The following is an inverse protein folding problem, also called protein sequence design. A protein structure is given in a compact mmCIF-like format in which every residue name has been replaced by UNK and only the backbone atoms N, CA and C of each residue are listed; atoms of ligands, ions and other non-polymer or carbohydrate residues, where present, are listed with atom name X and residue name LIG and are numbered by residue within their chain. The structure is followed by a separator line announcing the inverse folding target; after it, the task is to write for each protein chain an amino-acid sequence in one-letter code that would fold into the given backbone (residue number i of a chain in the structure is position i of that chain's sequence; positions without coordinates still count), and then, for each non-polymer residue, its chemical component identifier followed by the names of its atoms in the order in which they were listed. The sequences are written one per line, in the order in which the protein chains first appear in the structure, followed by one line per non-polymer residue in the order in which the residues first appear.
data_IF_435534199833
#
_entry.id   IF_435534199833
#
_cell.length_a   1.000
_cell.length_b   1.000
_cell.length_c   1.000
_cell.angle_alpha   90.00
_cell.angle_beta   90.00
_cell.angle_gamma   90.00
#
_symmetry.space_group_name_H-M   'P 1'
#
loop_
_entity.id
_entity.type
_entity.pdbx_description
1 polymer ?
#
# COMPACT_ATOMS: atom_id res chain seq x y z
N UNK A 1 -8.25 -20.88 3.96
CA UNK A 1 -8.02 -19.60 3.60
C UNK A 1 -8.85 -18.86 2.24
N UNK A 2 -9.30 -20.17 1.83
CA UNK A 2 -10.27 -18.96 0.86
C UNK A 2 -11.82 -18.31 0.97
N UNK A 3 -12.47 -18.38 2.32
CA UNK A 3 -13.56 -18.21 2.48
C UNK A 3 -13.47 -17.14 3.38
N UNK A 4 -12.09 -16.96 4.01
CA UNK A 4 -12.84 -15.90 4.97
C UNK A 4 -12.04 -14.73 4.56
N UNK A 5 -10.92 -14.32 3.47
CA UNK A 5 -10.49 -13.86 3.10
C UNK A 5 -11.36 -13.17 1.73
N UNK A 6 -12.60 -14.02 1.19
CA UNK A 6 -13.56 -13.60 0.46
C UNK A 6 -14.44 -12.47 0.91
N UNK A 7 -15.02 -13.05 2.65
CA UNK A 7 -15.58 -12.04 3.41
C UNK A 7 -14.91 -10.93 3.91
N UNK A 8 -14.04 -10.70 3.98
CA UNK A 8 -12.97 -9.70 4.03
C UNK A 8 -13.11 -8.40 3.11
N UNK A 9 -12.31 -9.19 2.01
CA UNK A 9 -12.90 -8.36 0.74
C UNK A 9 -14.21 -8.09 0.56
N UNK A 10 -14.93 -8.72 0.62
CA UNK A 10 -16.36 -8.48 0.18
C UNK A 10 -16.71 -7.18 0.90
N UNK A 11 -16.35 -7.81 2.39
CA UNK A 11 -17.13 -6.16 3.23
C UNK A 11 -16.57 -5.08 3.38
N UNK A 12 -15.29 -4.76 2.88
CA UNK A 12 -14.50 -3.50 2.49
C UNK A 12 -14.80 -2.68 1.08
N UNK A 13 -15.38 -4.07 0.17
CA UNK A 13 -15.85 -3.67 -1.19
C UNK A 13 -16.87 -2.57 -1.19
N UNK A 14 -18.06 -2.56 0.51
CA UNK A 14 -18.91 -1.45 0.41
C UNK A 14 -18.49 0.01 0.48
N UNK A 15 -18.67 0.51 -0.46
CA UNK A 15 -18.40 1.81 -0.30
C UNK A 15 -18.79 2.74 0.51
N UNK A 16 -19.45 2.48 1.55
CA UNK A 16 -19.59 3.50 2.94
C UNK A 16 -19.19 2.73 3.85
N UNK A 17 -19.13 1.34 3.70
CA UNK A 17 -18.15 0.77 4.92
C UNK A 17 -16.39 1.23 4.74
N UNK A 18 -15.86 1.21 3.19
CA UNK A 18 -14.54 2.02 3.14
C UNK A 18 -14.76 3.53 3.40
N UNK A 19 -15.53 4.17 3.08
CA UNK A 19 -15.16 5.11 3.50
C UNK A 19 -15.00 5.41 4.90
N UNK A 20 -15.82 5.11 5.90
CA UNK A 20 -15.94 4.95 7.46
C UNK A 20 -14.75 5.00 7.49
N UNK A 21 -14.06 3.46 7.11
CA UNK A 21 -12.98 3.54 7.52
C UNK A 21 -11.60 4.41 7.43
N UNK A 22 -11.55 5.44 6.42
CA UNK A 22 -10.78 6.00 5.90
C UNK A 22 -11.16 7.12 6.94
N UNK A 23 -12.47 7.74 6.79
CA UNK A 23 -13.29 8.69 7.82
C UNK A 23 -12.53 9.32 9.47
N UNK A 24 -13.06 7.33 9.79
CA UNK A 24 -12.62 7.14 11.01
C UNK A 24 -11.43 6.54 11.75
N UNK A 25 -10.63 6.11 11.27
CA UNK A 25 -9.56 5.28 11.22
C UNK A 25 -8.14 6.40 11.18
N UNK A 26 -8.27 7.02 9.81
CA UNK A 26 -7.04 7.50 8.96
C UNK A 26 -7.01 8.89 9.18
N UNK A 27 -8.32 8.96 8.59
CA UNK A 27 -8.26 11.34 8.53
C UNK A 27 -9.01 12.01 10.26
N UNK A 28 -9.95 10.98 10.57
CA UNK A 28 -10.25 11.37 11.95
C UNK A 28 -11.65 12.83 11.83
N UNK A 29 -11.97 12.30 10.28
CA UNK A 29 -13.08 13.84 9.86
C UNK A 29 -13.92 12.97 8.56
N UNK A 30 -15.00 12.86 8.80
CA UNK A 30 -16.12 13.36 7.68
C UNK A 30 -15.62 13.58 6.27
N UNK A 31 -14.35 13.22 5.36
CA UNK A 31 -14.04 13.69 4.25
C UNK A 31 -14.62 13.01 2.48
N UNK A 32 -14.64 12.31 2.94
CA UNK A 32 -14.91 10.85 1.71
C UNK A 32 -16.06 10.61 1.68
N UNK A 33 -16.68 11.13 0.92
CA UNK A 33 -18.35 10.81 0.46
C UNK A 33 -18.14 9.04 -0.15
N UNK A 34 -18.89 8.06 0.50
CA UNK A 34 -18.85 6.96 -0.54
C UNK A 34 -19.25 6.66 -1.78
N UNK A 35 -20.31 7.92 -2.03
CA UNK A 35 -20.83 8.30 -3.50
C UNK A 35 -19.88 8.58 -4.59
N UNK A 36 -18.97 9.05 -4.18
CA UNK A 36 -17.27 9.81 -4.96
C UNK A 36 -16.44 8.58 -4.78
N UNK A 37 -16.48 7.83 -4.36
CA UNK A 37 -15.52 6.51 -4.58
C UNK A 37 -16.01 5.61 -5.82
N UNK A 38 -14.95 5.16 -6.65
CA UNK A 38 -15.16 4.43 -7.49
C UNK A 38 -13.75 2.75 -7.26
N UNK A 39 -14.70 1.92 -7.90
CA UNK A 39 -13.53 0.77 -7.41
C UNK A 39 -12.58 0.82 -9.11
N UNK A 40 -11.29 0.97 -8.85
CA UNK A 40 -10.24 0.63 -10.13
C UNK A 40 -9.92 -0.72 -9.99
N UNK A 41 -9.58 -1.01 -11.20
CA UNK A 41 -9.38 -2.75 -11.70
C UNK A 41 -7.79 -2.59 -10.67
N UNK A 42 -7.97 -3.72 -9.75
CA UNK A 42 -6.43 -4.61 -8.77
C UNK A 42 -5.89 -4.80 -9.54
N UNK A 43 -5.79 -5.14 -10.66
CA UNK A 43 -4.90 -5.72 -11.33
C UNK A 43 -4.79 -4.76 -12.28
N UNK A 44 -3.33 -4.23 -11.98
CA UNK A 44 -2.27 -3.39 -13.02
C UNK A 44 -1.05 -4.70 -13.27
N UNK A 45 -1.11 -4.76 -14.53
CA UNK A 45 -0.31 -5.44 -14.59
C UNK A 45 1.34 -4.69 -14.72
N UNK A 46 2.57 -5.21 -14.30
CA UNK A 46 3.54 -4.73 -13.71
C UNK A 46 4.54 -6.00 -15.08
N UNK A 47 5.12 -5.25 -15.49
CA UNK A 47 6.17 -6.47 -16.57
C UNK A 47 6.64 -7.41 -15.28
N UNK A 48 6.28 -8.69 -16.00
CA UNK A 48 7.09 -9.95 -14.99
C UNK A 48 8.77 -9.21 -14.68
N UNK A 49 8.56 -9.45 -13.18
CA UNK A 49 9.72 -9.49 -12.12
C UNK A 49 9.77 -11.02 -12.27
N UNK A 50 9.50 -11.92 -13.00
CA UNK A 50 9.82 -13.24 -12.72
C UNK A 50 8.84 -14.44 -12.31
N UNK A 51 9.01 -15.54 -12.62
CA UNK A 51 7.37 -16.26 -12.79
C UNK A 51 6.62 -16.44 -11.61
N UNK A 52 7.29 -15.62 -10.60
CA UNK A 52 7.25 -16.23 -8.93
C UNK A 52 6.17 -14.69 -8.75
N UNK A 53 6.65 -13.67 -9.54
CA UNK A 53 5.12 -12.39 -8.81
C UNK A 53 4.01 -12.26 -9.09
N UNK A 54 2.86 -13.32 -8.36
CA UNK A 54 1.90 -13.77 -8.32
C UNK A 54 1.26 -11.82 -8.83
N UNK A 55 0.48 -12.32 -9.83
CA UNK A 55 -0.41 -10.79 -10.19
C UNK A 55 -0.78 -10.33 -8.85
N UNK A 56 -0.21 -8.91 -9.46
CA UNK A 56 -1.33 -7.67 -8.25
C UNK A 56 -2.55 -8.20 -8.07
N UNK A 57 -2.55 -8.79 -6.63
CA UNK A 57 -4.17 -8.76 -6.64
C UNK A 57 -3.85 -7.63 -5.13
N UNK A 58 -4.15 -6.35 -5.39
CA UNK A 58 -4.81 -5.48 -4.12
C UNK A 58 -6.09 -6.42 -3.90
N UNK A 59 -6.09 -6.06 -2.42
CA UNK A 59 -7.52 -6.52 -2.22
C UNK A 59 -8.70 -5.37 -2.31
N UNK A 60 -8.87 -4.70 -1.87
CA UNK A 60 -9.52 -3.37 -2.31
C UNK A 60 -9.09 -1.66 -2.71
N UNK A 61 -8.98 -1.71 -3.59
CA UNK A 61 -8.74 0.09 -3.87
C UNK A 61 -9.38 0.48 -4.39
N UNK A 62 -10.11 1.57 -4.28
CA UNK A 62 -10.40 2.97 -5.07
C UNK A 62 -10.13 4.11 -5.14
N UNK A 63 -10.73 4.88 -6.00
CA UNK A 63 -10.25 6.51 -6.55
C UNK A 63 -11.10 7.07 -5.91
N UNK A 64 -11.24 8.18 -5.54
CA UNK A 64 -11.96 9.30 -4.70
C UNK A 64 -11.94 9.99 -5.88
N UNK A 65 -13.53 10.63 -6.13
CA UNK A 65 -12.85 11.48 -7.30
C UNK A 65 -14.46 12.09 -7.36
N UNK A 66 -14.09 14.10 -7.66
CA UNK A 66 -14.78 14.47 -7.86
C UNK A 66 -15.22 15.37 -9.57
N UNK A 67 -16.59 14.70 -9.90
CA UNK A 67 -17.08 14.58 -11.73
C UNK A 67 -15.78 13.98 -12.53
N UNK A 68 -14.34 14.59 -13.07
CA UNK A 68 -13.38 14.16 -13.94
C UNK A 68 -12.36 14.09 -13.12
N UNK A 69 -12.22 14.64 -12.09
CA UNK A 69 -10.89 15.04 -11.26
C UNK A 69 -10.75 13.78 -10.32
N UNK A 70 -9.59 13.46 -10.04
CA UNK A 70 -9.37 12.05 -9.35
C UNK A 70 -8.30 13.08 -8.17
N UNK A 71 -9.20 12.87 -7.00
CA UNK A 71 -8.44 13.43 -5.98
C UNK A 71 -7.94 12.50 -4.49
N UNK A 72 -8.16 11.42 -5.17
CA UNK A 72 -7.31 10.36 -4.40
C UNK A 72 -7.22 9.15 -4.96
N UNK A 73 -6.26 7.65 -4.56
CA UNK A 73 -6.49 6.32 -4.65
C UNK A 73 -6.19 6.16 -3.21
N UNK A 74 -7.45 5.43 -3.00
CA UNK A 74 -7.54 4.38 -1.31
C UNK A 74 -7.04 3.51 -1.70
N UNK A 75 -6.83 2.78 -0.78
CA UNK A 75 -6.43 1.13 -0.90
C UNK A 75 -6.68 0.55 0.91
N UNK A 76 -7.08 -0.52 0.97
CA UNK A 76 -6.67 -1.44 2.22
C UNK A 76 -6.74 -2.63 1.69
N UNK A 77 -5.55 -3.40 2.47
CA UNK A 77 -4.89 -5.05 2.29
C UNK A 77 -5.10 -5.44 3.40
N UNK A 78 -5.80 -6.78 3.47
CA UNK A 78 -6.10 -7.71 4.66
C UNK A 78 -4.75 -8.69 4.90
N UNK A 79 -4.69 -9.03 6.13
CA UNK A 79 -3.39 -10.19 6.38
C UNK A 79 -4.24 -10.53 7.57
N UNK A 80 -4.42 -12.02 7.63
CA UNK A 80 -4.91 -13.42 8.25
C UNK A 80 -3.50 -13.68 8.86
N UNK A 81 -2.39 -13.57 8.16
CA UNK A 81 -1.12 -14.18 8.71
C UNK A 81 0.03 -12.98 7.93
N UNK A 82 0.89 -12.73 9.07
CA UNK A 82 2.29 -11.79 8.88
C UNK A 82 2.69 -12.13 7.50
N UNK A 83 2.51 -11.23 6.46
CA UNK A 83 3.75 -10.78 5.33
C UNK A 83 4.23 -10.21 5.40
N UNK A 84 5.85 -10.87 5.52
CA UNK A 84 7.28 -9.66 5.96
C UNK A 84 7.37 -8.81 5.03
N UNK A 85 6.72 -8.95 3.74
CA UNK A 85 7.00 -8.38 2.25
C UNK A 85 6.14 -7.53 2.06
N UNK A 86 4.79 -7.38 2.86
CA UNK A 86 3.87 -6.39 2.54
C UNK A 86 4.23 -5.24 2.87
N UNK A 87 4.75 -4.38 3.12
CA UNK A 87 5.50 -2.88 3.23
C UNK A 87 6.14 -2.59 1.81
N UNK A 88 6.86 -3.77 1.91
CA UNK A 88 7.61 -3.39 0.10
C UNK A 88 6.38 -3.78 -1.01
N UNK A 89 5.84 -4.43 -0.87
CA UNK A 89 4.66 -4.54 -1.74
C UNK A 89 3.64 -3.34 -1.94
N UNK A 90 3.54 -2.80 -0.96
CA UNK A 90 2.79 -1.30 -1.16
C UNK A 90 3.32 -0.40 -1.67
N UNK A 91 4.57 -0.39 -1.11
CA UNK A 91 5.65 0.44 -1.65
C UNK A 91 5.83 0.45 -3.41
N UNK A 92 5.52 -0.63 -4.00
CA UNK A 92 6.07 -1.53 -4.76
C UNK A 92 4.25 -0.57 -6.16
N UNK A 93 3.25 -1.34 -5.29
CA UNK A 93 1.85 -0.81 -5.65
C UNK A 93 1.80 0.93 -5.95
N UNK A 94 1.92 1.40 -5.12
CA UNK A 94 2.06 3.18 -4.77
C UNK A 94 3.17 3.97 -6.14
N UNK A 95 3.98 2.98 -6.28
CA UNK A 95 5.43 3.44 -7.06
C UNK A 95 4.51 3.51 -8.45
N UNK A 96 3.90 2.14 -8.17
CA UNK A 96 3.47 1.74 -9.89
C UNK A 96 2.30 2.71 -10.43
N UNK A 97 1.48 3.20 -9.29
CA UNK A 97 0.22 3.80 -9.80
C UNK A 97 0.49 5.26 -9.66
N UNK A 98 1.89 5.87 -9.05
CA UNK A 98 2.53 7.35 -9.42
C UNK A 98 3.16 7.26 -10.68
N UNK A 99 3.92 6.44 -11.30
CA UNK A 99 5.16 6.07 -11.92
C UNK A 99 3.52 6.33 -13.76
N UNK A 100 1.99 5.60 -13.11
CA UNK A 100 1.18 5.91 -14.03
C UNK A 100 0.45 7.46 -14.13
N UNK A 101 0.44 8.02 -13.00
CA UNK A 101 0.31 9.52 -13.10
C UNK A 101 1.72 10.21 -13.76
N UNK A 102 2.48 10.21 -13.28
CA UNK A 102 3.41 10.97 -14.26
C UNK A 102 3.88 10.49 -15.78
N UNK A 103 2.98 9.49 -16.24
CA UNK A 103 2.82 9.56 -17.53
C UNK A 103 1.18 10.21 -18.30
N UNK A 104 0.74 10.81 -17.34
CA UNK A 104 -0.46 11.10 -17.62
C UNK A 104 0.06 12.96 -18.81
N UNK A 105 -0.59 13.18 -19.66
CA UNK A 105 -0.43 14.56 -20.46
C UNK A 105 -0.94 15.79 -19.62
N UNK A 106 -1.65 14.81 -18.26
CA UNK A 106 -1.84 16.58 -17.54
C UNK A 106 -1.33 16.49 -16.44
N UNK A 107 0.03 16.40 -16.37
CA UNK A 107 1.11 16.27 -15.24
C UNK A 107 1.34 17.83 -14.85
N UNK A 108 1.94 18.12 -14.06
CA UNK A 108 1.49 17.32 -12.65
C UNK A 108 0.05 17.85 -12.14
N UNK A 109 -0.82 18.75 -12.70
CA UNK A 109 -1.77 18.65 -12.27
C UNK A 109 -3.00 17.85 -12.22
N UNK A 110 -2.83 16.71 -12.50
CA UNK A 110 -3.15 15.28 -12.04
C UNK A 110 -2.58 14.01 -11.33
N UNK A 111 -1.91 15.48 -10.44
CA UNK A 111 -0.94 14.43 -9.35
C UNK A 111 -2.23 14.10 -8.46
N UNK A 112 -2.21 13.33 -7.68
CA UNK A 112 -3.10 12.92 -6.50
C UNK A 112 -2.53 11.96 -5.29
N UNK A 113 -2.82 12.03 -4.33
CA UNK A 113 -2.46 11.37 -2.78
C UNK A 113 -2.64 9.48 -3.50
N UNK A 114 -2.17 8.93 -2.70
CA UNK A 114 -2.13 7.35 -2.66
C UNK A 114 -2.12 7.02 -1.19
N UNK A 115 -2.91 6.50 -0.88
CA UNK A 115 -3.03 6.15 0.74
C UNK A 115 -3.15 4.61 0.41
N UNK A 116 -2.82 3.54 1.39
CA UNK A 116 -2.58 2.42 1.86
C UNK A 116 -2.46 2.27 3.19
N UNK A 117 -3.74 1.14 3.77
CA UNK A 117 -3.77 1.01 4.63
C UNK A 117 -3.61 -0.69 4.46
N UNK A 118 -3.13 -1.57 6.12
CA UNK A 118 -3.21 -2.76 5.83
C UNK A 118 -4.25 -3.07 7.34
N UNK A 119 -5.12 -4.13 6.95
CA UNK A 119 -5.85 -4.79 8.12
C UNK A 119 -5.54 -6.04 8.38
N UNK A 120 -4.56 -6.07 9.83
CA UNK A 120 -3.91 -7.23 10.07
C UNK A 120 -5.26 -7.90 10.99
N UNK A 121 -5.97 -9.05 11.00
CA UNK A 121 -6.50 -10.28 11.72
C UNK A 121 -6.21 -11.36 11.79
N UNK A 122 -4.48 -11.07 11.67
CA UNK A 122 -4.42 -12.56 12.58
C UNK A 122 -4.42 -12.20 14.00
N UNK A 123 -3.88 -13.76 14.57
CA UNK A 123 -3.69 -13.93 16.08
C UNK A 123 -2.17 -13.54 16.80
N UNK A 124 -1.55 -13.81 16.02
CA UNK A 124 0.02 -13.63 16.48
C UNK A 124 0.26 -11.74 16.17
N UNK A 125 1.16 -11.31 17.35
CA UNK A 125 1.48 -10.30 16.93
C UNK A 125 2.29 -9.39 15.54
N UNK A 126 1.54 -8.66 14.59
CA UNK A 126 1.75 -8.12 13.38
C UNK A 126 3.34 -7.55 13.44
N UNK A 127 4.61 -8.38 13.06
CA UNK A 127 5.62 -8.33 12.94
C UNK A 127 6.46 -9.33 13.63
N UNK A 128 5.83 -9.96 14.75
CA UNK A 128 6.72 -10.77 15.54
C UNK A 128 7.22 -11.81 14.39
N UNK A 129 7.27 -11.40 13.67
CA UNK A 129 9.15 -12.30 12.64
C UNK A 129 9.61 -11.45 11.67
N UNK A 130 10.12 -10.41 12.68
CA UNK A 130 11.08 -9.42 12.90
C UNK A 130 11.98 -9.33 14.07
N UNK A 131 11.88 -11.04 14.06
CA UNK A 131 13.27 -11.16 15.19
C UNK A 131 14.34 -10.73 14.86
N UNK A 132 15.05 -9.70 14.86
CA UNK A 132 16.44 -9.23 15.65
C UNK A 132 17.27 -9.23 14.22
N UNK A 133 17.34 -10.00 13.30
CA UNK A 133 18.69 -10.50 12.74
C UNK A 133 18.26 -9.77 11.29
N UNK A 134 17.63 -8.91 10.86
CA UNK A 134 17.72 -8.14 9.79
C UNK A 134 17.99 -7.08 10.04
N UNK A 135 17.31 -6.24 10.82
CA UNK A 135 17.77 -4.45 11.39
C UNK A 135 19.31 -4.98 11.90
N UNK A 136 19.48 -5.64 12.66
CA UNK A 136 20.73 -6.26 13.06
C UNK A 136 21.64 -6.09 11.81
N UNK A 137 21.58 -7.59 10.99
CA UNK A 137 22.29 -7.55 9.61
C UNK A 137 22.72 -6.14 8.85
N UNK A 138 21.24 -5.30 8.73
CA UNK A 138 21.73 -3.89 7.86
C UNK A 138 22.39 -3.36 8.44
N UNK A 139 22.35 -3.36 9.92
CA UNK A 139 22.97 -2.21 10.79
C UNK A 139 24.57 -2.89 10.22
N UNK A 140 24.81 -3.50 10.45
CA UNK A 140 25.85 -4.33 10.55
C UNK A 140 26.87 -4.36 9.15
N UNK A 141 25.60 -4.35 8.11
CA UNK A 141 26.56 -4.19 6.91
C UNK A 141 26.84 -2.98 6.25
N UNK A 142 26.27 -1.72 6.85
CA UNK A 142 26.11 -0.47 6.87
C UNK A 142 26.90 0.01 7.30
N UNK A 143 27.20 -0.26 8.79
CA UNK A 143 28.28 0.29 9.39
C UNK A 143 29.50 -0.77 9.41
N UNK A 144 29.66 -1.81 8.91
CA UNK A 144 31.06 -2.52 8.36
C UNK A 144 31.76 -1.67 7.18
N UNK A 145 30.89 -1.38 6.38
CA UNK A 145 31.38 -0.38 5.20
C UNK A 145 32.05 1.08 5.68
N UNK A 146 31.30 1.08 6.38
CA UNK A 146 31.74 2.76 7.01
C UNK A 146 32.95 2.75 7.82
N UNK A 147 33.54 1.30 8.25
CA UNK A 147 34.48 1.39 8.95
C UNK A 147 36.02 1.33 7.82
N UNK A 148 35.80 0.55 6.66
CA UNK A 148 36.77 0.19 5.77
C UNK A 148 36.83 1.58 4.46
N UNK A 149 35.50 2.20 4.60
CA UNK A 149 35.94 3.57 3.84
C UNK A 149 35.50 4.76 4.81
N UNK A 150 36.87 5.57 4.90
CA UNK A 150 36.59 6.70 5.97
C UNK A 150 35.73 8.20 5.53
N UNK A 151 34.46 7.88 5.01
CA UNK A 151 33.35 8.27 4.66
C UNK A 151 32.85 8.57 5.60
N UNK A 152 32.43 10.03 6.68
CA UNK A 152 31.06 10.40 7.00
C UNK A 152 30.13 10.68 6.33
N UNK A 153 28.45 10.09 6.13
CA UNK A 153 27.66 10.81 5.98
C UNK A 153 26.79 11.20 6.80
N UNK A 154 27.11 13.08 6.41
CA UNK A 154 26.20 14.03 6.90
C UNK A 154 25.05 14.16 5.75
N UNK A 155 23.89 13.87 6.97
CA UNK A 155 23.05 13.92 6.44
C UNK A 155 22.38 15.32 6.57
N UNK A 156 22.02 16.40 5.29
CA UNK A 156 21.21 17.23 5.37
C UNK A 156 19.77 17.36 5.10
#
# INVERSE_FOLDING_TARGET
MGQKNLAEKQFLSFEDVFADIFNSIVLKQDLIDPKKLRNTKTETQLPDLGDDLHAQLRDVAKIYSDGKVRLALLGIENQTRSDRLMAARIMAYNATAIIDQLKSKDWPQSLYPILTIVFYFGKEKWMDQLDGDYLEKFLEIMTKDNKKAGARWEAT
#
